data_IF_956425994928
#
_entry.id   IF_956425994928
#
_cell.length_a   1.000
_cell.length_b   1.000
_cell.length_c   1.000
_cell.angle_alpha   90.00
_cell.angle_beta   90.00
_cell.angle_gamma   90.00
#
_symmetry.space_group_name_H-M   'P 1'
#
loop_
_entity.id
_entity.type
_entity.pdbx_description
1 polymer ?
#
# COMPACT_ATOMS: atom_id res chain seq x y z
N UNK A 1 -9.29 -2.39 -16.32
CA UNK A 1 -10.32 -1.93 -15.00
C UNK A 1 -9.62 -1.46 -14.20
N UNK A 2 -8.98 -1.18 -13.86
CA UNK A 2 -8.63 -0.43 -12.74
C UNK A 2 -7.71 0.75 -12.87
N UNK A 3 -7.27 0.81 -14.19
CA UNK A 3 -6.36 1.46 -14.93
C UNK A 3 -7.16 3.24 -15.23
N UNK A 4 -8.65 3.48 -15.16
CA UNK A 4 -8.96 4.39 -14.81
C UNK A 4 -9.06 5.51 -13.63
N UNK A 5 -9.56 4.19 -12.76
CA UNK A 5 -9.79 5.03 -11.29
C UNK A 5 -7.89 5.39 -10.78
N UNK A 6 -7.30 4.61 -11.64
CA UNK A 6 -5.40 4.53 -11.14
C UNK A 6 -5.51 6.37 -11.72
N UNK A 7 -5.50 6.42 -12.97
CA UNK A 7 -5.04 7.71 -13.60
C UNK A 7 -5.79 8.76 -13.16
N UNK A 8 -6.98 8.94 -12.79
CA UNK A 8 -7.98 9.87 -12.35
C UNK A 8 -7.33 10.09 -10.64
N UNK A 9 -6.82 9.36 -10.03
CA UNK A 9 -6.58 9.28 -8.76
C UNK A 9 -4.61 9.67 -8.81
N UNK A 10 -4.00 9.08 -9.82
CA UNK A 10 -3.09 9.64 -9.87
C UNK A 10 -2.83 11.42 -10.49
N UNK A 11 -3.18 11.64 -11.57
CA UNK A 11 -3.50 12.75 -11.98
C UNK A 11 -4.41 13.87 -10.92
N UNK A 12 -5.08 13.78 -9.89
CA UNK A 12 -5.17 14.45 -9.31
C UNK A 12 -4.87 14.75 -7.31
N UNK A 13 -4.31 13.72 -7.46
CA UNK A 13 -3.72 13.78 -5.94
C UNK A 13 -2.08 13.67 -5.69
N UNK A 14 -1.37 12.58 -6.99
CA UNK A 14 0.15 12.30 -6.74
C UNK A 14 0.42 13.88 -7.15
N UNK A 15 2.07 14.08 -6.22
CA UNK A 15 2.82 15.31 -6.41
C UNK A 15 4.17 15.04 -8.06
N UNK A 16 3.84 13.76 -8.21
CA UNK A 16 4.78 13.38 -9.39
C UNK A 16 4.45 12.06 -9.70
N UNK A 17 3.84 12.46 -10.94
CA UNK A 17 2.93 11.43 -11.91
C UNK A 17 3.68 10.02 -12.40
N UNK A 18 4.92 10.69 -12.89
CA UNK A 18 5.77 9.95 -13.23
C UNK A 18 6.37 8.20 -11.98
N UNK A 19 6.73 9.24 -11.51
CA UNK A 19 7.17 8.15 -9.98
C UNK A 19 5.93 7.31 -9.74
N UNK A 20 4.89 7.82 -9.25
CA UNK A 20 3.71 7.20 -9.05
C UNK A 20 3.35 5.99 -10.21
N UNK A 21 3.45 6.28 -11.09
CA UNK A 21 3.40 5.28 -12.63
C UNK A 21 4.50 3.97 -12.24
N UNK A 22 5.58 4.55 -12.20
CA UNK A 22 7.35 4.17 -12.23
C UNK A 22 6.85 2.89 -10.71
N UNK A 23 6.15 3.14 -9.52
CA UNK A 23 6.06 2.55 -8.28
C UNK A 23 5.00 1.42 -8.65
N UNK A 24 4.00 2.07 -9.15
CA UNK A 24 2.90 0.84 -9.80
C UNK A 24 3.27 -0.21 -10.85
N UNK A 25 3.91 0.21 -11.81
CA UNK A 25 4.76 -0.87 -12.23
C UNK A 25 6.15 -1.96 -11.73
N UNK A 26 6.46 -0.98 -10.79
CA UNK A 26 7.78 -1.55 -9.77
C UNK A 26 7.46 -2.73 -9.14
N UNK A 27 6.23 -2.59 -8.49
CA UNK A 27 5.45 -3.30 -7.69
C UNK A 27 4.35 -4.32 -8.59
N UNK A 28 3.99 -5.25 -7.70
CA UNK A 28 3.03 -6.61 -8.49
C UNK A 28 2.08 -5.81 -8.70
N UNK A 29 1.50 -4.72 -8.45
CA UNK A 29 0.03 -3.92 -8.85
C UNK A 29 -0.39 -4.30 -10.17
N UNK A 30 0.70 -4.21 -11.30
CA UNK A 30 0.35 -4.57 -12.37
C UNK A 30 -0.24 -5.97 -12.88
N UNK A 31 0.76 -7.07 -12.82
CA UNK A 31 0.51 -8.13 -13.02
C UNK A 31 -0.24 -8.82 -12.00
N UNK A 32 -0.85 -8.41 -11.20
CA UNK A 32 -1.51 -8.69 -10.11
C UNK A 32 -3.42 -8.43 -10.72
N UNK A 33 -3.62 -7.48 -11.56
CA UNK A 33 -4.32 -7.62 -12.55
C UNK A 33 -5.02 -8.71 -13.41
N UNK A 34 -3.74 -9.86 -13.74
CA UNK A 34 -4.21 -10.89 -14.55
C UNK A 34 -4.91 -12.26 -13.91
N UNK A 35 -3.87 -12.18 -12.60
CA UNK A 35 -4.10 -13.08 -11.30
C UNK A 35 -5.18 -13.14 -10.59
N UNK A 36 -5.67 -11.76 -10.11
CA UNK A 36 -6.64 -11.35 -9.11
C UNK A 36 -7.53 -10.56 -9.87
N UNK A 37 -8.50 -10.68 -11.23
CA UNK A 37 -8.85 -10.03 -11.43
C UNK A 37 -10.39 -9.07 -10.60
N UNK A 38 -11.13 -10.03 -9.77
CA UNK A 38 -12.02 -9.34 -9.30
C UNK A 38 -11.76 -8.93 -7.56
N UNK A 39 -10.64 -8.56 -7.07
CA UNK A 39 -9.86 -8.09 -6.23
C UNK A 39 -8.95 -6.78 -7.13
N UNK A 40 -8.73 -7.25 -7.74
CA UNK A 40 -8.31 -5.73 -8.92
C UNK A 40 -9.72 -4.66 -9.38
N UNK A 41 -10.88 -5.32 -9.38
CA UNK A 41 -12.25 -4.35 -9.94
C UNK A 41 -12.03 -3.61 -8.44
N UNK A 42 -12.24 -4.56 -7.00
CA UNK A 42 -12.49 -4.12 -5.76
C UNK A 42 -11.40 -3.12 -5.25
N UNK A 43 -10.40 -2.88 -5.67
CA UNK A 43 -9.44 -2.17 -5.54
C UNK A 43 -9.34 -1.08 -6.38
N UNK A 44 -10.20 -1.38 -7.91
CA UNK A 44 -10.62 0.03 -8.45
C UNK A 44 -11.72 1.10 -7.37
N UNK A 45 -12.59 0.74 -6.83
CA UNK A 45 -13.13 1.40 -5.83
C UNK A 45 -12.58 1.62 -4.80
N UNK A 46 -11.27 1.06 -4.00
CA UNK A 46 -10.88 1.51 -3.33
C UNK A 46 -10.22 2.59 -3.82
N UNK A 47 -9.38 2.51 -4.80
CA UNK A 47 -8.78 3.97 -4.76
C UNK A 47 -9.83 5.16 -5.20
N UNK A 48 -10.69 5.18 -5.79
CA UNK A 48 -11.18 5.89 -5.92
C UNK A 48 -12.50 6.65 -4.56
N UNK A 49 -12.38 5.53 -3.42
CA UNK A 49 -12.36 6.04 -2.14
C UNK A 49 -11.85 7.00 -1.43
N UNK A 50 -10.68 6.91 -1.62
CA UNK A 50 -9.92 7.76 -1.34
C UNK A 50 -10.04 8.96 -1.23
N UNK A 51 -10.85 9.56 -2.40
CA UNK A 51 -11.48 11.04 -2.51
C UNK A 51 -12.80 11.18 -1.76
N UNK A 52 -13.36 10.29 -1.07
CA UNK A 52 -14.52 10.06 -0.07
C UNK A 52 -13.61 10.62 1.42
N UNK A 53 -12.35 10.35 1.67
CA UNK A 53 -11.56 10.08 2.74
C UNK A 53 -11.20 11.95 2.96
N UNK A 54 -10.81 12.10 1.85
CA UNK A 54 -10.32 13.32 2.11
C UNK A 54 -11.49 14.55 1.99
N UNK A 55 -12.58 14.04 1.38
CA UNK A 55 -13.76 15.19 1.32
C UNK A 55 -14.60 14.81 2.30
N UNK A 56 -14.37 14.24 3.58
CA UNK A 56 -15.45 13.26 4.44
C UNK A 56 -16.63 13.75 4.40
N UNK A 57 -16.68 12.69 3.63
CA UNK A 57 -18.29 12.00 2.73
C UNK A 57 -18.43 10.78 3.60
N UNK A 58 -18.48 10.16 4.92
CA UNK A 58 -18.38 8.72 5.08
C UNK A 58 -19.66 8.38 4.27
N UNK A 59 -21.05 8.61 4.09
CA UNK A 59 -21.90 7.32 3.79
C UNK A 59 -21.30 7.56 2.09
N UNK A 60 -20.86 8.40 1.37
CA UNK A 60 -20.27 7.63 -0.14
C UNK A 60 -18.95 6.82 -0.08
N UNK A 61 -18.61 6.55 0.84
CA UNK A 61 -17.15 5.85 1.37
C UNK A 61 -17.50 4.71 1.61
N UNK A 62 -19.25 4.65 2.65
CA UNK A 62 -19.58 3.10 2.80
C UNK A 62 -19.80 2.45 2.18
N UNK A 63 -20.61 2.70 1.24
CA UNK A 63 -21.52 2.72 0.02
C UNK A 63 -20.62 2.37 -1.32
N UNK A 64 -19.75 2.89 -1.24
CA UNK A 64 -18.68 2.56 -2.36
C UNK A 64 -17.53 1.03 -2.06
N UNK A 65 -17.29 1.13 -0.51
CA UNK A 65 -16.51 -0.07 -0.30
C UNK A 65 -17.43 -1.13 -0.05
N UNK A 66 -19.28 -0.94 -0.01
CA UNK A 66 -20.10 -2.35 0.28
C UNK A 66 -19.84 -2.51 -1.47
N UNK A 67 -19.91 -1.45 -2.17
CA UNK A 67 -20.33 -1.93 -3.67
C UNK A 67 -18.75 -3.15 -4.47
N UNK A 68 -17.38 -2.49 -3.43
CA UNK A 68 -16.13 -3.31 -3.82
C UNK A 68 -16.11 -4.63 -3.46
N UNK A 69 -16.86 -4.72 -1.97
CA UNK A 69 -17.14 -6.09 -1.37
C UNK A 69 -17.73 -6.80 -1.98
N UNK A 70 -18.86 -6.25 -3.22
CA UNK A 70 -19.69 -7.36 -3.79
C UNK A 70 -18.93 -7.89 -4.74
N UNK A 71 -17.55 -7.54 -4.87
CA UNK A 71 -16.60 -8.03 -6.50
C UNK A 71 -15.45 -8.88 -5.12
N UNK A 72 -15.37 -8.67 -4.35
CA UNK A 72 -14.46 -9.34 -3.47
C UNK A 72 -14.67 -9.01 -2.25
N UNK A 73 -14.93 -9.98 -1.07
CA UNK A 73 -15.54 -9.62 -0.14
C UNK A 73 -14.46 -8.96 1.18
N UNK A 74 -12.87 -9.57 0.60
CA UNK A 74 -12.15 -9.19 1.50
C UNK A 74 -11.82 -7.36 1.60
N UNK A 75 -12.40 -6.52 0.36
CA UNK A 75 -12.50 -4.83 0.58
C UNK A 75 -13.11 -4.41 1.76
N UNK A 76 -13.79 -4.90 2.44
CA UNK A 76 -14.41 -4.81 3.61
C UNK A 76 -13.09 -4.68 4.84
N UNK A 77 -11.69 -5.30 4.54
CA UNK A 77 -10.92 -4.47 5.39
C UNK A 77 -10.43 -3.18 5.42
N UNK A 78 -10.82 -2.65 3.92
CA UNK A 78 -10.25 -0.78 4.07
C UNK A 78 -11.38 -0.06 4.70
N UNK A 79 -12.93 -0.97 5.31
CA UNK A 79 -13.86 0.34 5.67
C UNK A 79 -13.35 1.25 7.11
N UNK A 80 -12.25 0.49 7.90
CA UNK A 80 -12.21 1.36 9.42
C UNK A 80 -11.03 2.54 8.42
N UNK A 81 -10.63 2.08 7.25
CA UNK A 81 -9.50 3.67 6.69
C UNK A 81 -10.09 4.62 6.80
N UNK A 82 -11.65 4.94 6.92
CA UNK A 82 -12.31 6.70 6.87
C UNK A 82 -12.25 6.76 8.01
N UNK A 83 -12.23 6.74 9.22
CA UNK A 83 -11.94 6.98 10.63
C UNK A 83 -10.39 7.18 11.21
N UNK A 84 -9.81 5.98 10.75
CA UNK A 84 -8.51 5.66 11.23
C UNK A 84 -7.69 6.88 10.50
N UNK A 85 -7.87 7.07 8.92
CA UNK A 85 -6.99 7.61 7.94
C UNK A 85 -6.58 9.12 8.77
N UNK A 86 -8.05 9.77 9.06
CA UNK A 86 -8.17 11.07 9.81
C UNK A 86 -7.66 11.52 10.95
N UNK A 87 -7.06 10.10 12.07
CA UNK A 87 -6.59 10.60 12.92
C UNK A 87 -5.33 11.59 13.27
N UNK A 88 -5.31 12.68 13.89
CA UNK A 88 -3.88 13.49 14.01
C UNK A 88 -2.80 12.73 14.63
N UNK A 89 -1.90 12.59 14.05
CA UNK A 89 -0.32 12.00 14.49
C UNK A 89 0.35 12.64 15.36
N UNK A 90 -0.17 12.47 16.91
CA UNK A 90 0.88 12.85 17.94
C UNK A 90 1.73 11.70 18.30
N UNK A 91 2.61 12.69 19.44
CA UNK A 91 3.31 11.89 19.91
C UNK A 91 2.95 10.53 20.59
N UNK A 92 1.72 10.71 21.80
CA UNK A 92 0.91 9.55 22.05
C UNK A 92 0.25 8.71 21.43
N UNK A 93 -0.34 9.25 20.30
CA UNK A 93 -0.93 8.37 18.83
C UNK A 93 0.49 7.52 18.31
N UNK A 94 1.86 8.28 18.18
CA UNK A 94 2.60 7.17 17.56
C UNK A 94 3.18 6.13 18.74
N UNK A 95 3.47 6.14 19.94
CA UNK A 95 3.39 5.39 21.10
C UNK A 95 2.61 4.46 21.05
N UNK A 96 1.01 4.81 21.47
CA UNK A 96 0.03 3.92 20.71
C UNK A 96 0.16 3.14 19.99
N UNK A 97 0.25 3.57 18.46
CA UNK A 97 0.84 2.58 17.48
C UNK A 97 2.14 1.60 18.06
N UNK A 98 2.95 2.29 18.57
CA UNK A 98 4.15 1.35 18.74
C UNK A 98 3.80 0.41 19.88
N UNK A 99 3.33 0.16 20.74
CA UNK A 99 2.79 -0.81 21.56
C UNK A 99 1.57 -1.31 21.11
N UNK A 100 0.93 -1.10 19.95
CA UNK A 100 -0.38 -2.07 19.25
C UNK A 100 1.32 -2.50 18.17
N UNK A 101 2.18 -2.25 17.95
CA UNK A 101 2.76 -2.86 16.72
C UNK A 101 3.51 -4.26 17.73
N UNK A 102 4.39 -4.06 18.79
CA UNK A 102 4.69 -4.99 19.39
C UNK A 102 3.84 -6.27 19.82
N UNK A 103 2.55 -5.82 19.90
CA UNK A 103 1.37 -6.69 20.33
C UNK A 103 1.33 -7.28 19.65
N UNK A 104 0.76 -6.85 18.21
CA UNK A 104 0.12 -7.33 16.98
C UNK A 104 1.00 -8.33 16.44
N UNK A 105 2.62 -8.15 16.58
CA UNK A 105 4.10 -8.52 16.26
C UNK A 105 3.89 -9.97 17.04
N UNK A 106 4.09 -10.22 18.10
CA UNK A 106 4.12 -11.13 19.48
C UNK A 106 2.37 -11.94 18.88
N UNK A 107 1.59 -11.59 18.59
CA UNK A 107 0.11 -12.12 18.98
C UNK A 107 -0.57 -12.65 17.38
N UNK A 108 0.45 -12.55 16.66
CA UNK A 108 0.23 -12.32 14.89
C UNK A 108 -0.38 -13.96 14.53
N UNK A 109 -0.24 -14.93 15.10
CA UNK A 109 -0.27 -16.51 14.86
C UNK A 109 -2.27 -16.44 15.41
N UNK A 110 -2.18 -15.70 16.29
CA UNK A 110 -3.85 -16.03 17.25
C UNK A 110 -4.68 -14.80 16.60
N UNK A 111 -3.86 -13.61 16.22
CA UNK A 111 -4.85 -12.24 15.31
C UNK A 111 -5.54 -12.84 13.67
N UNK A 112 -4.08 -13.56 13.38
CA UNK A 112 -4.42 -14.16 11.97
C UNK A 112 -4.98 -15.23 11.53
N UNK A 113 -5.21 -16.19 12.35
CA UNK A 113 -6.30 -16.90 12.31
C UNK A 113 -7.63 -16.66 12.43
N UNK A 114 -8.06 -15.78 13.69
CA UNK A 114 -9.00 -14.98 13.60
C UNK A 114 -9.62 -14.21 12.54
N UNK A 115 -8.47 -13.27 12.09
CA UNK A 115 -8.95 -12.85 10.76
C UNK A 115 -9.15 -13.44 9.52
N UNK A 116 -8.49 -14.56 9.31
CA UNK A 116 -8.33 -15.86 8.67
C UNK A 116 -10.23 -16.30 8.52
N UNK A 117 -10.21 -16.57 9.92
CA UNK A 117 -11.96 -16.97 9.73
C UNK A 117 -13.33 -15.98 9.54
N UNK A 118 -12.47 -14.64 9.69
CA UNK A 118 -13.61 -13.63 9.62
C UNK A 118 -13.71 -13.00 7.72
N UNK A 119 -12.93 -13.82 7.38
CA UNK A 119 -12.92 -13.37 5.95
C UNK A 119 -13.13 -14.66 5.02
N UNK A 120 -13.14 -15.60 5.15
CA UNK A 120 -12.90 -17.17 4.43
C UNK A 120 -13.41 -17.80 5.62
N UNK A 121 -14.23 -19.04 4.41
CA UNK A 121 -14.82 -19.73 5.21
C UNK A 121 -14.14 -20.96 5.32
N UNK A 122 -13.25 -21.51 4.62
CA UNK A 122 -12.35 -22.52 4.79
C UNK A 122 -11.18 -21.81 4.76
N UNK A 123 -10.80 -21.71 6.40
CA UNK A 123 -9.55 -20.99 6.61
C UNK A 123 -8.78 -22.01 6.76
N UNK A 124 -8.11 -22.81 7.02
CA UNK A 124 -7.40 -23.82 7.36
C UNK A 124 -6.39 -24.21 5.66
N UNK A 125 -8.01 -24.76 4.96
CA UNK A 125 -7.37 -24.90 3.19
C UNK A 125 -6.37 -23.79 3.17
N UNK A 126 -7.22 -21.91 3.14
CA UNK A 126 -6.48 -21.37 2.70
C UNK A 126 -5.04 -20.76 3.57
N UNK A 127 -4.95 -20.90 4.45
CA UNK A 127 -3.94 -20.80 5.18
C UNK A 127 -2.76 -21.69 4.42
N UNK A 128 -3.19 -23.18 4.22
CA UNK A 128 -1.80 -24.09 3.65
C UNK A 128 -1.56 -23.55 2.16
N UNK A 129 -2.38 -22.84 1.35
CA UNK A 129 -2.67 -22.31 0.39
C UNK A 129 -1.48 -21.06 0.36
N UNK A 130 -0.95 -21.11 1.35
CA UNK A 130 -0.10 -19.61 1.51
C UNK A 130 0.72 -19.67 2.98
N UNK A 131 2.02 -20.37 2.19
CA UNK A 131 3.43 -20.50 3.23
C UNK A 131 3.67 -18.96 3.44
N UNK A 132 4.32 -19.30 4.46
CA UNK A 132 4.64 -18.09 5.31
C UNK A 132 6.07 -18.04 5.13
N UNK A 133 6.70 -16.95 4.83
CA UNK A 133 8.37 -16.53 5.03
C UNK A 133 8.83 -16.45 6.73
N UNK A 134 7.83 -16.61 7.56
CA UNK A 134 8.17 -16.89 9.26
C UNK A 134 9.00 -15.80 9.47
N UNK A 135 9.63 -14.58 8.66
CA UNK A 135 10.27 -13.46 9.43
C UNK A 135 9.62 -12.24 8.31
N UNK A 136 10.25 -11.00 8.87
CA UNK A 136 9.45 -9.95 8.51
C UNK A 136 9.57 -9.69 6.85
N UNK A 137 9.08 -10.08 6.03
CA UNK A 137 8.68 -9.70 4.49
C UNK A 137 9.16 -8.44 4.39
N UNK A 138 10.33 -8.91 3.25
CA UNK A 138 10.51 -7.12 2.30
C UNK A 138 9.45 -6.54 2.21
N UNK A 139 8.36 -6.21 1.65
CA UNK A 139 7.54 -5.39 1.74
C UNK A 139 6.99 -4.66 3.09
N UNK A 140 6.91 -5.32 4.53
CA UNK A 140 7.27 -4.86 5.45
C UNK A 140 8.30 -3.44 6.07
N UNK A 141 9.43 -4.10 5.55
CA UNK A 141 10.58 -3.78 5.90
C UNK A 141 11.00 -2.03 4.99
N UNK A 142 10.38 -2.53 3.50
CA UNK A 142 9.72 -1.20 2.74
C UNK A 142 9.18 0.12 3.23
N UNK A 143 7.77 -0.47 3.86
CA UNK A 143 7.10 0.18 4.17
C UNK A 143 7.44 1.12 5.13
N UNK A 144 8.48 0.31 6.28
CA UNK A 144 9.10 0.99 7.25
C UNK A 144 9.82 2.01 6.98
N UNK A 145 11.11 1.57 5.84
CA UNK A 145 11.97 2.25 5.65
C UNK A 145 11.11 3.71 4.88
N UNK A 146 10.14 4.21 4.03
CA UNK A 146 9.37 5.25 3.36
C UNK A 146 8.52 5.66 4.20
N UNK A 147 8.09 5.06 5.55
CA UNK A 147 7.43 5.85 6.80
C UNK A 147 8.60 6.46 7.04
N UNK A 148 9.76 5.72 7.49
CA UNK A 148 10.61 7.08 8.47
C UNK A 148 11.43 7.82 7.67
N UNK A 149 11.39 7.64 6.13
CA UNK A 149 12.18 8.69 5.43
C UNK A 149 10.96 9.85 5.23
N UNK A 150 9.67 9.33 5.45
CA UNK A 150 8.47 10.20 5.75
C UNK A 150 8.67 11.04 6.85
N UNK A 151 8.89 10.66 7.97
CA UNK A 151 8.89 11.05 9.57
C UNK A 151 10.14 12.17 9.75
N UNK A 152 11.24 11.76 9.01
CA UNK A 152 12.76 12.78 8.37
C UNK A 152 12.73 13.98 7.95
N UNK A 153 12.20 13.78 6.51
CA UNK A 153 11.63 14.50 5.93
C UNK A 153 10.59 15.59 6.03
N UNK A 154 9.44 14.98 7.06
CA UNK A 154 8.34 15.98 7.90
C UNK A 154 8.68 16.74 8.78
N UNK A 155 8.02 18.17 8.54
CA UNK A 155 7.76 19.00 9.36
C UNK A 155 6.80 19.09 10.20
N UNK A 156 6.59 18.12 11.21
CA UNK A 156 5.62 17.60 12.16
C UNK A 156 4.76 18.86 12.32
N UNK A 157 4.98 19.99 12.41
CA UNK A 157 4.13 21.08 12.59
C UNK A 157 3.04 21.39 11.55
N UNK A 158 3.50 21.23 10.16
CA UNK A 158 3.03 21.59 9.28
C UNK A 158 2.42 19.91 8.86
N UNK A 159 2.76 19.08 8.72
CA UNK A 159 2.61 17.82 7.96
C UNK A 159 1.18 17.37 8.32
N UNK A 160 0.81 17.43 9.86
CA UNK A 160 -0.47 16.96 10.52
C UNK A 160 -1.49 17.82 10.39
N UNK A 161 -1.49 19.25 10.06
CA UNK A 161 -2.56 19.51 9.43
C UNK A 161 -2.78 19.95 8.22
N UNK A 162 -2.13 19.56 6.77
CA UNK A 162 -2.34 18.94 5.66
C UNK A 162 -3.39 17.72 5.68
N UNK A 163 -4.59 17.61 5.12
CA UNK A 163 -5.25 15.95 5.20
C UNK A 163 -4.92 14.69 4.18
N UNK A 164 -4.25 15.15 3.34
CA UNK A 164 -4.24 14.26 2.23
C UNK A 164 -2.96 13.74 2.85
N UNK A 165 -1.84 14.22 3.31
CA UNK A 165 -0.37 13.99 4.23
C UNK A 165 -1.03 12.76 5.45
N UNK A 166 -1.77 13.04 6.46
CA UNK A 166 -1.98 12.62 7.34
C UNK A 166 -2.58 11.08 6.83
N UNK A 167 -3.99 11.34 6.04
CA UNK A 167 -4.80 10.47 6.00
C UNK A 167 -3.78 9.02 5.02
N UNK A 168 -2.79 10.08 4.37
CA UNK A 168 -2.08 8.74 3.45
C UNK A 168 -0.71 8.35 4.50
N UNK A 169 -0.29 8.88 5.32
CA UNK A 169 0.62 8.54 6.38
C UNK A 169 -0.26 7.13 7.43
N UNK A 170 -1.66 7.79 7.57
CA UNK A 170 -1.78 6.54 8.41
C UNK A 170 -2.59 5.37 7.38
N UNK A 171 -2.72 5.86 6.47
CA UNK A 171 -3.06 4.59 5.35
C UNK A 171 -1.89 3.70 5.17
N UNK A 172 -0.81 3.93 5.24
CA UNK A 172 0.83 3.22 4.94
C UNK A 172 0.96 2.77 6.24
N UNK A 173 0.63 3.41 7.67
CA UNK A 173 0.68 2.84 9.05
C UNK A 173 -0.07 1.96 8.88
N UNK A 174 -1.11 1.56 8.86
CA UNK A 174 -2.38 0.22 8.76
C UNK A 174 -1.57 -0.64 7.78
N UNK A 175 -1.27 -0.19 6.47
CA UNK A 175 -0.67 -0.95 5.45
C UNK A 175 0.33 -1.88 6.29
N UNK A 176 1.11 -1.31 6.99
CA UNK A 176 2.96 -1.85 7.74
C UNK A 176 2.02 -2.72 8.75
N UNK A 177 0.89 -2.30 9.26
CA UNK A 177 0.29 -3.23 10.26
C UNK A 177 -0.37 -4.42 9.66
N UNK A 178 -1.02 -4.24 9.26
CA UNK A 178 -1.79 -6.06 7.95
C UNK A 178 -0.50 -6.51 7.22
N UNK A 179 0.75 -6.00 6.81
CA UNK A 179 2.03 -6.57 6.18
C UNK A 179 2.28 -7.26 7.08
N UNK A 180 2.71 -6.87 8.58
CA UNK A 180 3.24 -7.88 9.38
C UNK A 180 2.92 -8.94 9.97
N UNK A 181 1.38 -9.22 8.95
CA UNK A 181 0.83 -10.47 9.55
C UNK A 181 1.11 -11.67 8.67
N UNK A 182 2.07 -11.13 7.53
CA UNK A 182 1.85 -11.95 6.21
C UNK A 182 3.44 -12.66 6.92
N UNK A 183 4.44 -12.59 7.85
CA UNK A 183 5.26 -13.62 8.65
C UNK A 183 4.12 -14.66 9.05
N UNK A 184 3.12 -14.72 9.62
CA UNK A 184 1.82 -15.55 9.71
C UNK A 184 1.30 -16.87 8.43
N UNK A 185 0.97 -15.71 7.50
CA UNK A 185 0.78 -16.11 5.87
C UNK A 185 0.68 -15.15 4.72
N UNK A 186 1.40 -15.91 3.63
CA UNK A 186 1.20 -14.85 2.68
C UNK A 186 0.00 -14.10 2.40
N UNK A 187 -1.09 -15.01 3.03
CA UNK A 187 -2.73 -14.24 2.52
C UNK A 187 -2.69 -12.83 3.16
N UNK A 188 -2.19 -12.23 4.21
CA UNK A 188 -1.82 -11.19 4.55
C UNK A 188 -1.28 -9.81 3.56
N UNK A 189 -0.55 -10.39 2.71
CA UNK A 189 0.25 -9.79 1.68
C UNK A 189 -1.44 -9.45 0.50
N UNK A 190 -1.90 -10.22 0.49
CA UNK A 190 -2.84 -10.07 -0.83
C UNK A 190 -4.15 -9.02 0.29
N UNK A 191 -4.41 -9.33 1.22
CA UNK A 191 -5.45 -8.37 2.07
C UNK A 191 -4.78 -6.99 2.35
N UNK A 192 -3.53 -6.97 2.16
CA UNK A 192 -2.40 -5.80 2.27
C UNK A 192 -2.70 -4.53 1.05
N UNK A 193 -2.80 -5.63 0.13
CA UNK A 193 -3.08 -4.34 -1.41
C UNK A 193 -3.79 -3.37 -1.51
N UNK A 194 -5.32 -3.38 -0.57
CA UNK A 194 -5.74 -2.43 -0.57
C UNK A 194 -5.29 -1.47 0.01
N UNK A 195 -4.62 -1.28 1.21
CA UNK A 195 -3.54 -0.25 1.56
C UNK A 195 -2.73 -0.05 1.01
N UNK A 196 -2.10 -0.93 0.85
CA UNK A 196 -0.61 -0.86 -0.03
C UNK A 196 -0.33 -0.16 -1.65
N UNK A 197 -1.65 -0.06 -1.71
CA UNK A 197 -1.94 0.41 -3.26
C UNK A 197 -1.73 2.06 -3.44
N UNK A 198 -1.91 2.59 -2.01
CA UNK A 198 -1.89 4.05 -2.18
C UNK A 198 -0.34 4.25 -1.70
N UNK A 199 0.63 3.49 -1.63
CA UNK A 199 2.18 3.74 -1.60
C UNK A 199 2.57 4.36 -2.76
N UNK A 200 1.73 4.20 -3.81
CA UNK A 200 1.74 4.91 -5.22
C UNK A 200 1.55 6.68 -5.42
N UNK A 201 1.14 6.98 -3.99
CA UNK A 201 0.66 8.32 -3.68
C UNK A 201 1.81 8.87 -2.60
N UNK A 202 1.77 8.34 -1.79
CA UNK A 202 2.47 8.14 -0.74
C UNK A 202 4.25 8.79 -1.09
N UNK A 203 4.64 7.68 -1.33
CA UNK A 203 6.04 8.21 -1.89
C UNK A 203 6.62 9.03 -2.57
N UNK A 204 5.65 9.51 -3.54
CA UNK A 204 5.65 10.89 -4.46
C UNK A 204 5.49 12.01 -3.77
N UNK A 205 4.69 11.53 -3.14
CA UNK A 205 4.54 12.38 -1.74
C UNK A 205 5.99 12.82 -0.75
N UNK A 206 6.34 12.20 -0.15
CA UNK A 206 7.58 11.93 0.58
C UNK A 206 9.01 12.64 -0.19
N UNK A 207 9.33 11.82 -1.52
CA UNK A 207 10.28 12.51 -2.43
C UNK A 207 10.04 13.77 -2.64
N UNK A 208 8.85 14.46 -2.65
CA UNK A 208 8.90 16.35 -2.77
C UNK A 208 8.94 16.62 -1.96
N UNK A 209 9.55 16.24 -0.56
CA UNK A 209 9.32 17.14 0.54
C UNK A 209 11.00 16.89 1.11
N UNK A 210 12.08 16.60 -0.01
CA UNK A 210 13.26 16.21 0.27
C UNK A 210 13.84 17.79 -0.51
N UNK A 211 14.82 18.37 1.01
CA UNK A 211 15.20 19.49 0.79
C UNK A 211 13.92 21.16 0.94
N UNK A 212 12.91 20.51 0.91
CA UNK A 212 11.53 21.47 1.67
C UNK A 212 11.27 21.27 3.11
N UNK A 213 11.55 20.19 3.69
CA UNK A 213 11.42 19.69 4.67
C UNK A 213 11.93 20.67 5.54
N UNK A 214 12.06 19.31 6.96
CA UNK A 214 13.27 20.09 8.33
C UNK A 214 14.56 19.88 7.55
N UNK A 215 14.78 19.03 6.86
CA UNK A 215 16.48 18.61 6.24
C UNK A 215 16.45 19.93 5.18
N UNK A 216 17.29 20.58 5.81
CA UNK A 216 17.16 22.14 4.78
C UNK A 216 19.02 21.54 3.66
N UNK A 217 18.42 21.47 2.48
CA UNK A 217 19.27 20.86 1.31
C UNK A 217 19.60 21.90 0.32
N UNK A 218 20.82 22.01 -0.35
CA UNK A 218 20.69 22.70 -1.55
C UNK A 218 19.77 22.16 -2.23
N UNK A 219 19.23 23.21 -3.38
CA UNK A 219 18.17 22.90 -4.45
C UNK A 219 18.79 22.01 -5.46
N UNK A 220 20.14 21.65 -5.80
CA UNK A 220 21.22 20.75 -6.35
C UNK A 220 21.11 19.34 -5.90
N UNK A 221 21.42 19.15 -4.60
CA UNK A 221 21.45 18.56 -3.85
C UNK A 221 20.15 17.26 -3.77
N UNK A 222 18.91 18.03 -3.35
CA UNK A 222 17.84 17.85 -2.93
C UNK A 222 17.24 16.98 -4.90
N UNK A 223 17.99 17.28 -5.68
CA UNK A 223 17.56 17.11 -7.69
C UNK A 223 18.36 15.95 -7.74
N UNK A 224 19.17 15.60 -7.09
CA UNK A 224 20.45 14.84 -6.78
C UNK A 224 20.04 13.80 -6.50
N UNK A 225 19.31 13.54 -5.19
CA UNK A 225 18.43 12.66 -4.20
C UNK A 225 17.35 12.10 -4.97
N UNK A 226 16.64 12.99 -5.38
CA UNK A 226 14.91 12.65 -5.93
C UNK A 226 15.81 11.79 -7.44
N UNK A 227 16.71 12.59 -8.26
CA UNK A 227 17.21 11.46 -9.23
C UNK A 227 17.48 10.46 -9.13
N UNK A 228 18.39 9.84 -7.98
CA UNK A 228 18.73 8.28 -7.68
C UNK A 228 17.68 7.92 -6.91
N UNK A 229 16.98 7.96 -6.47
CA UNK A 229 15.29 7.58 -6.06
C UNK A 229 14.88 7.20 -7.06
N UNK A 230 14.84 7.75 -8.30
CA UNK A 230 14.12 7.70 -9.51
C UNK A 230 14.63 6.21 -10.09
N UNK A 231 16.01 6.35 -10.30
CA UNK A 231 16.86 5.79 -10.96
C UNK A 231 16.67 4.06 -10.59
N UNK A 232 16.98 4.11 -8.80
CA UNK A 232 16.63 3.01 -7.96
C UNK A 232 15.31 2.01 -8.27
N UNK A 233 14.44 3.08 -8.66
CA UNK A 233 13.13 2.41 -9.13
C UNK A 233 12.96 1.96 -10.85
N UNK A 234 13.67 2.93 -11.10
CA UNK A 234 13.43 2.68 -13.23
C UNK A 234 14.61 0.82 -12.51
N UNK A 235 15.67 1.09 -12.06
CA UNK A 235 16.30 -0.40 -11.99
C UNK A 235 15.66 -1.09 -10.87
N UNK A 236 14.96 -1.02 -10.38
CA UNK A 236 13.85 -2.04 -9.58
C UNK A 236 12.97 -2.39 -10.52
N UNK A 237 12.17 -1.50 -11.44
CA UNK A 237 11.09 -2.12 -12.16
C UNK A 237 11.95 -3.03 -13.49
N UNK A 238 12.81 -2.53 -13.78
CA UNK A 238 13.65 -3.35 -15.02
C UNK A 238 14.27 -5.36 -14.42
N UNK A 239 14.61 -5.11 -12.97
CA UNK A 239 14.81 -6.37 -12.63
C UNK A 239 13.48 -7.35 -12.30
N UNK A 240 12.94 -6.50 -11.61
CA UNK A 240 11.46 -7.06 -11.42
C UNK A 240 10.54 -7.66 -13.05
N UNK A 241 11.23 -7.02 -13.82
CA UNK A 241 10.27 -7.57 -15.11
C UNK A 241 11.17 -8.47 -16.25
N UNK A 242 12.85 -8.87 -15.96
CA UNK A 242 13.73 -9.33 -16.32
C UNK A 242 13.45 -10.73 -15.39
N UNK A 243 13.34 -10.92 -14.03
CA UNK A 243 13.07 -11.73 -13.76
C UNK A 243 11.77 -12.37 -13.94
N UNK A 244 10.48 -11.64 -14.25
CA UNK A 244 9.15 -12.28 -14.77
C UNK A 244 9.49 -12.50 -16.32
N UNK A 245 10.25 -12.43 -16.81
CA UNK A 245 10.23 -12.52 -18.10
C UNK A 245 11.21 -14.00 -18.36
N UNK A 246 12.03 -13.74 -17.75
CA UNK A 246 13.12 -15.34 -17.65
C UNK A 246 12.84 -16.05 -16.90
N UNK A 247 11.92 -15.93 -15.34
CA UNK A 247 12.53 -16.82 -14.33
C UNK A 247 10.36 -17.93 -15.05
N UNK A 248 9.74 -17.12 -15.56
CA UNK A 248 8.24 -17.86 -16.40
C UNK A 248 7.63 -17.76 -15.09
N UNK A 249 7.51 -17.48 -13.63
CA UNK A 249 7.31 -17.85 -12.56
C UNK A 249 5.74 -17.42 -12.90
N UNK A 250 4.89 -16.90 -13.28
CA UNK A 250 3.66 -16.34 -13.69
C UNK A 250 3.16 -16.68 -15.06
N UNK A 251 3.50 -17.14 -15.68
CA UNK A 251 3.24 -17.75 -17.28
C UNK A 251 2.76 -16.41 -17.68
N UNK A 252 2.66 -14.88 -17.46
CA UNK A 252 2.33 -14.17 -17.96
C UNK A 252 2.85 -13.72 -19.39
N UNK A 253 4.51 -13.93 -19.24
CA UNK A 253 5.61 -13.23 -20.29
C UNK A 253 6.21 -14.44 -20.39
N UNK A 254 6.14 -15.02 -21.56
CA UNK A 254 5.31 -14.42 -22.81
C UNK A 254 3.75 -15.39 -22.65
N UNK A 255 3.07 -14.47 -23.08
CA UNK A 255 1.80 -14.63 -22.65
C UNK A 255 1.25 -15.90 -23.81
N UNK A 256 0.94 -17.30 -23.10
CA UNK A 256 0.89 -18.46 -23.43
C UNK A 256 -1.26 -18.45 -23.19
N UNK A 257 -1.89 -18.06 -24.52
CA UNK A 257 -3.11 -18.81 -24.40
C UNK A 257 -3.20 -20.19 -23.51
N UNK A 258 -4.35 -20.19 -23.08
CA UNK A 258 -5.00 -21.96 -22.14
C UNK A 258 -5.12 -22.72 -23.38
N UNK A 259 -5.19 -22.62 -24.38
CA UNK A 259 -4.79 -23.77 -25.45
C UNK A 259 -3.87 -24.36 -26.47
N UNK A 260 -2.82 -23.84 -25.98
CA UNK A 260 -1.84 -23.93 -26.56
C UNK A 260 -0.54 -24.75 -25.90
#
# INVERSE_FOLDING_TARGET
MIYVPLGVIIYKYSQNIFLSYLIYFSFEFFFFNFSGIRQSLALSGILISYYFIINKKPWKFIILILLSASFHNTALVFLPAYWLAQKKITKSYLLCLLGFFIIMYIMKYRIGEILTNLYYDDSQHVIGLYESSTGIGGTAVFIILVLLLGFIFYNASTFSAIIENRVLTNIMIIALMIQLLSSFSYLFTRLNLYYFIFIILYLPYVVSKIGRGNIKMKIKEAFLVKGVISIIFIFFFASFYISKVFQGLDRILPYKFFWN
#
